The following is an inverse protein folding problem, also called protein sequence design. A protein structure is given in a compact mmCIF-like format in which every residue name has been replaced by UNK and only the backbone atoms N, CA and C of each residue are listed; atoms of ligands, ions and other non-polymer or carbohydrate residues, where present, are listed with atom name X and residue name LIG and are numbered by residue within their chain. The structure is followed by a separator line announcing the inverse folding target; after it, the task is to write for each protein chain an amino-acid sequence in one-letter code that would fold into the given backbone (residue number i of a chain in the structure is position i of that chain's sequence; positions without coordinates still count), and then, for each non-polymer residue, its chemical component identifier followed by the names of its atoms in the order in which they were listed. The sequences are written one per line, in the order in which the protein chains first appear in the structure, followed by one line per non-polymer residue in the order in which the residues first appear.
data_IF_892041714399
#
_entry.id   IF_892041714399
#
_cell.length_a   1.000
_cell.length_b   1.000
_cell.length_c   1.000
_cell.angle_alpha   90.00
_cell.angle_beta   90.00
_cell.angle_gamma   90.00
#
_symmetry.space_group_name_H-M   'P 1'
#
loop_
_entity.id
_entity.type
_entity.pdbx_description
1 polymer ?
#
# COMPACT_ATOMS: atom_id res chain seq x y z
N UNK A 1 -36.47 15.64 70.09
CA UNK A 1 -35.14 15.53 69.12
C UNK A 1 -35.16 14.74 68.17
N UNK A 2 -35.14 14.75 67.33
CA UNK A 2 -34.87 14.31 65.65
C UNK A 2 -33.30 14.62 65.69
N UNK A 3 -32.67 13.27 65.34
CA UNK A 3 -31.12 13.35 64.60
C UNK A 3 -31.06 13.58 63.46
N UNK A 4 -30.59 14.15 62.84
CA UNK A 4 -30.46 14.26 61.12
C UNK A 4 -29.29 13.34 60.98
N UNK A 5 -28.92 12.26 60.32
CA UNK A 5 -27.89 11.86 59.65
C UNK A 5 -27.65 12.48 58.12
N UNK A 6 -26.49 13.33 57.97
CA UNK A 6 -26.10 13.71 56.75
C UNK A 6 -25.33 12.28 56.04
N UNK A 7 -25.91 11.65 55.25
CA UNK A 7 -25.13 11.10 54.27
C UNK A 7 -23.90 11.61 53.48
N UNK A 8 -22.94 11.47 53.38
CA UNK A 8 -21.65 11.77 52.38
C UNK A 8 -21.59 10.84 51.84
N UNK A 9 -21.96 11.40 50.01
CA UNK A 9 -21.92 10.53 49.17
C UNK A 9 -20.49 10.79 48.66
N UNK A 10 -19.52 10.00 48.70
CA UNK A 10 -18.08 10.28 48.47
C UNK A 10 -18.18 9.75 46.97
N UNK A 11 -18.03 11.01 46.10
CA UNK A 11 -18.33 10.45 44.33
C UNK A 11 -16.60 10.11 44.28
N UNK A 12 -16.31 8.84 43.62
CA UNK A 12 -15.12 8.65 43.51
C UNK A 12 -15.12 8.48 41.90
N UNK A 13 -14.13 9.88 41.52
CA UNK A 13 -13.27 10.09 39.99
C UNK A 13 -12.41 9.32 39.72
N UNK A 14 -12.66 8.39 39.12
CA UNK A 14 -11.53 7.58 38.45
C UNK A 14 -11.12 8.51 37.73
N UNK A 15 -9.56 9.00 37.58
CA UNK A 15 -8.89 9.60 36.81
C UNK A 15 -8.17 9.04 36.51
N UNK A 16 -8.46 8.67 34.66
CA UNK A 16 -8.35 7.89 34.11
C UNK A 16 -6.54 8.34 33.34
N UNK A 17 -5.56 8.12 34.15
CA UNK A 17 -4.48 8.57 33.72
C UNK A 17 -3.80 7.86 32.46
N UNK A 18 -3.77 8.05 31.78
CA UNK A 18 -3.57 8.08 30.23
C UNK A 18 -1.55 8.43 30.59
N UNK A 19 -1.26 6.74 30.79
CA UNK A 19 -0.25 6.17 31.43
C UNK A 19 0.36 6.66 29.61
N UNK A 20 1.78 6.99 29.99
CA UNK A 20 2.99 6.76 28.57
C UNK A 20 3.24 5.71 28.68
N UNK A 21 2.74 4.71 28.04
CA UNK A 21 2.82 3.40 27.93
C UNK A 21 4.39 3.26 27.88
N UNK A 22 5.10 2.57 28.34
CA UNK A 22 6.25 1.68 28.65
C UNK A 22 5.90 0.63 27.26
N UNK A 23 6.71 0.71 25.82
CA UNK A 23 6.30 -0.06 24.98
C UNK A 23 6.69 -1.54 25.37
N UNK A 24 5.49 -2.43 25.26
CA UNK A 24 6.18 -3.85 25.82
C UNK A 24 7.14 -4.51 24.71
N UNK A 25 8.32 -5.12 24.70
CA UNK A 25 9.28 -5.70 23.64
C UNK A 25 8.15 -6.27 22.48
N UNK A 26 8.46 -5.90 21.15
CA UNK A 26 7.85 -6.85 20.28
C UNK A 26 7.55 -8.34 20.19
N UNK A 27 6.50 -9.05 20.09
CA UNK A 27 6.53 -10.50 20.19
C UNK A 27 8.04 -11.11 18.88
N UNK A 28 8.27 -12.05 19.50
CA UNK A 28 9.55 -12.34 18.94
C UNK A 28 8.98 -13.09 17.62
N UNK A 29 7.94 -12.89 17.31
CA UNK A 29 7.42 -13.75 15.15
C UNK A 29 7.76 -13.41 14.25
N UNK A 30 8.96 -12.71 14.17
CA UNK A 30 9.90 -13.04 12.95
C UNK A 30 11.32 -13.39 13.12
N UNK A 31 11.66 -13.79 12.15
CA UNK A 31 13.34 -14.23 12.27
C UNK A 31 14.26 -12.95 12.18
N UNK A 32 15.34 -13.23 12.29
CA UNK A 32 16.12 -12.40 11.87
C UNK A 32 16.37 -11.89 10.65
N UNK A 33 16.63 -10.52 10.23
CA UNK A 33 16.50 -10.13 9.13
C UNK A 33 17.41 -10.59 7.72
N UNK A 34 17.07 -10.97 6.27
CA UNK A 34 18.27 -11.46 5.72
C UNK A 34 18.33 -9.95 4.73
N UNK A 35 19.40 -9.41 4.57
CA UNK A 35 19.47 -8.15 3.68
C UNK A 35 20.06 -8.47 2.54
N UNK A 36 19.74 -7.82 1.44
CA UNK A 36 20.15 -7.37 0.02
C UNK A 36 20.06 -6.19 -0.28
N UNK A 37 21.25 -5.82 -0.59
CA UNK A 37 21.88 -4.60 -2.05
C UNK A 37 21.12 -3.96 -2.69
N UNK A 38 20.43 -2.73 -3.02
CA UNK A 38 19.87 -2.48 -4.03
C UNK A 38 20.35 -1.08 -4.11
N UNK A 39 19.64 -0.38 -5.46
CA UNK A 39 20.25 0.80 -5.65
C UNK A 39 20.09 1.85 -5.03
N UNK A 40 20.44 2.72 -5.41
CA UNK A 40 20.19 4.61 -4.22
C UNK A 40 18.45 4.93 -4.37
N UNK A 41 18.32 5.19 -3.48
CA UNK A 41 17.05 5.98 -3.15
C UNK A 41 15.79 5.13 -3.49
N UNK A 42 15.78 3.67 -2.53
CA UNK A 42 15.18 3.06 -2.67
C UNK A 42 13.38 3.32 -2.42
N UNK A 43 12.82 3.60 -3.16
CA UNK A 43 11.26 4.17 -3.07
C UNK A 43 9.93 3.36 -3.17
N UNK A 44 10.34 2.48 -3.54
CA UNK A 44 8.67 1.16 -3.52
C UNK A 44 9.42 -0.25 -3.70
N UNK A 45 8.56 -1.21 -2.89
CA UNK A 45 8.89 -2.47 -3.09
C UNK A 45 7.42 -3.07 -3.45
N UNK A 46 7.43 -4.13 -4.25
CA UNK A 46 6.50 -5.22 -4.56
C UNK A 46 7.14 -6.56 -4.43
N UNK A 47 6.37 -7.21 -3.84
CA UNK A 47 5.97 -8.44 -4.21
C UNK A 47 4.94 -9.13 -4.91
N UNK A 48 5.31 -10.48 -5.87
CA UNK A 48 4.46 -11.04 -6.85
C UNK A 48 4.99 -11.58 -7.76
N UNK A 49 4.59 -12.93 -7.81
CA UNK A 49 5.10 -13.88 -8.86
C UNK A 49 5.46 -13.58 -10.17
N UNK A 50 6.77 -12.98 -10.36
CA UNK A 50 6.99 -12.62 -11.80
C UNK A 50 7.07 -13.63 -13.29
N UNK A 51 7.60 -14.73 -12.49
CA UNK A 51 7.80 -15.28 -13.75
C UNK A 51 7.10 -16.95 -13.86
N UNK A 52 5.56 -17.02 -13.33
CA UNK A 52 4.83 -17.55 -12.94
C UNK A 52 5.50 -19.08 -12.58
N UNK A 53 6.11 -18.81 -11.57
CA UNK A 53 7.17 -20.34 -11.10
C UNK A 53 6.37 -20.54 -9.03
N UNK A 54 5.24 -19.76 -9.12
CA UNK A 54 4.50 -19.50 -8.04
C UNK A 54 5.25 -19.24 -6.46
N UNK A 55 6.25 -18.65 -6.58
CA UNK A 55 7.24 -18.56 -5.49
C UNK A 55 6.97 -16.96 -5.90
N UNK A 56 6.81 -15.83 -4.88
CA UNK A 56 6.61 -14.40 -5.11
C UNK A 56 8.34 -13.92 -5.17
N UNK A 57 8.59 -13.21 -6.36
CA UNK A 57 9.67 -12.30 -6.37
C UNK A 57 9.54 -10.95 -6.13
N UNK A 58 10.71 -10.37 -5.87
CA UNK A 58 10.74 -9.07 -5.43
C UNK A 58 10.85 -7.84 -6.43
N UNK A 59 10.22 -6.75 -6.45
CA UNK A 59 10.66 -5.71 -7.47
C UNK A 59 11.61 -4.12 -6.74
N UNK A 60 12.33 -3.86 -6.74
CA UNK A 60 12.78 -2.46 -5.84
C UNK A 60 12.97 -1.28 -6.80
N UNK A 61 12.23 -0.29 -6.88
CA UNK A 61 12.00 1.34 -7.42
C UNK A 61 13.61 1.84 -6.83
N UNK A 62 14.68 2.16 -8.00
CA UNK A 62 15.94 2.46 -7.11
C UNK A 62 15.86 4.20 -7.60
N UNK A 63 15.24 5.19 -7.28
CA UNK A 63 14.57 6.33 -8.25
C UNK A 63 16.48 7.60 -8.65
N UNK A 64 17.14 7.22 -7.18
CA UNK A 64 18.91 8.30 -7.81
C UNK A 64 19.36 7.09 -9.18
N UNK A 65 19.41 5.64 -8.89
CA UNK A 65 20.38 4.97 -10.12
C UNK A 65 19.56 5.16 -11.03
N UNK A 66 17.98 5.29 -11.14
CA UNK A 66 17.11 4.94 -13.07
C UNK A 66 17.50 3.21 -12.76
N UNK A 67 17.11 2.48 -11.94
CA UNK A 67 16.73 1.35 -12.31
C UNK A 67 15.74 0.64 -11.47
N UNK A 68 15.28 -1.06 -11.48
CA UNK A 68 14.72 -1.70 -10.67
C UNK A 68 15.86 -2.47 -10.57
N UNK A 69 15.68 -3.20 -9.08
CA UNK A 69 16.27 -4.24 -9.20
C UNK A 69 15.09 -5.00 -8.72
N UNK A 70 15.55 -6.30 -9.81
CA UNK A 70 14.80 -7.49 -10.15
C UNK A 70 14.99 -8.86 -8.86
N UNK A 71 14.91 -9.20 -7.64
CA UNK A 71 15.25 -10.91 -7.17
C UNK A 71 14.03 -11.72 -7.60
N UNK A 72 14.32 -12.67 -8.28
CA UNK A 72 13.72 -13.84 -8.28
C UNK A 72 13.86 -14.73 -7.21
N UNK A 73 12.47 -14.87 -6.44
CA UNK A 73 12.37 -16.00 -5.20
C UNK A 73 12.53 -17.26 -5.63
N UNK A 74 13.02 -17.86 -4.35
CA UNK A 74 13.92 -19.55 -4.13
C UNK A 74 12.08 -20.40 -3.76
N UNK A 75 11.40 -19.57 -2.88
CA UNK A 75 10.59 -20.85 -2.14
C UNK A 75 10.75 -20.90 -0.87
N UNK A 76 12.25 -20.41 -0.20
CA UNK A 76 12.75 -20.91 0.90
C UNK A 76 12.87 -19.78 1.46
N UNK A 77 12.26 -18.50 0.77
CA UNK A 77 12.93 -17.63 1.95
C UNK A 77 13.96 -16.31 1.67
N UNK A 78 14.76 -17.11 0.56
CA UNK A 78 15.91 -16.58 -0.52
C UNK A 78 15.61 -15.84 -1.75
N UNK A 79 16.36 -15.26 -2.19
CA UNK A 79 16.24 -14.98 -3.74
C UNK A 79 17.81 -14.84 -4.04
N UNK A 80 17.74 -14.71 -5.50
CA UNK A 80 18.73 -14.82 -6.55
C UNK A 80 19.35 -13.62 -6.49
N UNK A 81 20.72 -13.22 -6.96
CA UNK A 81 21.39 -11.81 -6.78
C UNK A 81 20.10 -11.24 -7.88
N UNK A 82 20.33 -9.55 -8.04
CA UNK A 82 19.52 -8.72 -8.34
C UNK A 82 19.94 -8.95 -9.72
N UNK A 83 19.09 -8.79 -10.57
CA UNK A 83 18.69 -8.35 -11.99
C UNK A 83 18.94 -6.93 -12.12
N UNK A 84 19.62 -6.15 -12.45
CA UNK A 84 19.36 -4.52 -12.41
C UNK A 84 18.22 -4.21 -14.12
N UNK A 85 17.44 -3.23 -13.88
CA UNK A 85 16.28 -3.24 -15.25
C UNK A 85 16.84 -1.83 -15.37
N UNK A 86 17.69 -1.03 -16.43
CA UNK A 86 17.07 0.31 -16.44
C UNK A 86 16.24 1.13 -17.09
N UNK A 87 15.78 2.34 -16.25
CA UNK A 87 14.77 2.74 -16.50
C UNK A 87 14.80 4.40 -17.05
N UNK A 88 13.49 5.47 -17.41
CA UNK A 88 14.02 6.26 -17.14
C UNK A 88 14.10 7.46 -16.28
N UNK A 89 13.88 8.65 -16.14
CA UNK A 89 14.58 9.32 -14.78
C UNK A 89 13.84 9.41 -13.71
N UNK A 90 14.43 8.98 -12.43
CA UNK A 90 13.63 9.61 -11.39
C UNK A 90 12.38 8.46 -11.51
N UNK A 91 12.65 7.45 -11.22
CA UNK A 91 10.95 6.22 -11.28
C UNK A 91 11.07 6.39 -10.08
N UNK A 92 9.22 6.19 -9.90
CA UNK A 92 8.70 6.48 -8.43
C UNK A 92 7.60 5.56 -8.30
N UNK A 93 6.79 5.55 -8.65
CA UNK A 93 5.66 4.32 -8.40
C UNK A 93 5.61 3.50 -9.66
N UNK A 94 5.03 2.08 -9.12
CA UNK A 94 5.10 0.98 -10.15
C UNK A 94 4.25 0.26 -9.61
N UNK A 95 3.28 -0.69 -10.89
CA UNK A 95 2.70 -1.45 -10.62
C UNK A 95 2.85 -2.89 -11.33
N UNK A 96 2.34 -3.59 -11.10
CA UNK A 96 2.46 -5.13 -12.03
C UNK A 96 1.67 -5.79 -12.39
N UNK A 97 1.16 -6.37 -13.44
CA UNK A 97 0.13 -6.96 -14.27
C UNK A 97 0.40 -7.43 -15.41
N UNK A 98 -0.62 -8.35 -15.97
CA UNK A 98 -0.11 -8.37 -17.45
C UNK A 98 -1.21 -7.27 -18.10
N UNK A 99 -0.19 -7.07 -19.16
CA UNK A 99 -0.36 -6.03 -20.22
C UNK A 99 -0.29 -6.24 -21.50
N UNK A 100 -0.20 -7.30 -22.24
CA UNK A 100 0.20 -8.15 -23.13
C UNK A 100 -0.88 -9.51 -23.45
N UNK A 101 -1.53 -9.76 -22.10
CA UNK A 101 -2.11 -11.26 -22.35
C UNK A 101 -1.62 -12.54 -22.37
N UNK A 102 -0.38 -12.65 -22.07
CA UNK A 102 0.90 -13.85 -21.76
C UNK A 102 0.83 -14.33 -20.94
N UNK A 103 0.06 -13.81 -19.79
CA UNK A 103 -0.14 -14.58 -18.61
C UNK A 103 0.85 -14.17 -17.95
N UNK A 104 2.35 -13.72 -18.07
CA UNK A 104 3.35 -13.27 -17.19
C UNK A 104 3.70 -11.74 -16.98
N UNK A 105 3.78 -11.34 -15.33
CA UNK A 105 3.71 -9.95 -15.16
C UNK A 105 4.79 -9.34 -15.84
N UNK A 106 3.47 -7.89 -16.05
CA UNK A 106 4.49 -6.98 -16.59
C UNK A 106 4.59 -6.00 -15.80
N UNK A 107 5.43 -4.68 -15.96
CA UNK A 107 5.98 -3.55 -14.94
C UNK A 107 5.63 -2.70 -15.99
N UNK A 108 4.48 -1.85 -15.25
CA UNK A 108 4.44 -0.60 -15.42
C UNK A 108 4.80 0.76 -14.62
N UNK A 109 5.83 1.36 -15.35
CA UNK A 109 6.94 2.52 -13.91
C UNK A 109 6.60 3.72 -14.33
N UNK A 110 6.35 4.60 -13.47
CA UNK A 110 6.11 6.28 -13.36
C UNK A 110 7.11 6.50 -13.55
N UNK A 111 7.95 7.52 -14.50
CA UNK A 111 9.19 8.06 -14.23
C UNK A 111 9.04 9.55 -14.23
N UNK A 112 8.94 9.86 -13.34
CA UNK A 112 8.49 11.18 -12.83
C UNK A 112 9.21 11.96 -13.00
N UNK A 113 10.67 11.67 -13.65
CA UNK A 113 11.79 13.06 -14.02
C UNK A 113 11.29 13.40 -15.91
N UNK A 114 10.93 12.28 -16.34
CA UNK A 114 10.72 12.41 -17.92
C UNK A 114 8.91 12.39 -18.16
N UNK A 115 8.11 12.40 -17.33
CA UNK A 115 6.94 12.50 -17.48
C UNK A 115 6.25 11.66 -18.20
N UNK A 116 6.42 10.43 -18.31
CA UNK A 116 5.64 9.43 -18.80
C UNK A 116 6.26 8.13 -17.74
N UNK A 117 5.00 6.67 -18.36
CA UNK A 117 5.05 5.56 -18.19
C UNK A 117 5.87 4.71 -18.86
N UNK A 118 6.85 3.88 -18.33
CA UNK A 118 7.73 3.24 -18.94
C UNK A 118 6.75 1.38 -18.98
N UNK A 119 6.46 0.89 -20.36
CA UNK A 119 5.71 -0.41 -19.61
C UNK A 119 6.87 -1.47 -20.33
N UNK A 120 7.01 -2.42 -19.48
CA UNK A 120 8.46 -3.76 -19.34
C UNK A 120 7.81 -4.68 -19.38
N UNK A 121 7.65 -5.24 -20.47
CA UNK A 121 7.03 -6.72 -20.73
C UNK A 121 7.98 -8.11 -19.85
N UNK A 122 7.73 -8.66 -19.08
CA UNK A 122 8.16 -10.23 -18.48
C UNK A 122 8.13 -11.09 -19.47
N UNK A 123 9.30 -11.95 -19.53
CA UNK A 123 9.31 -13.24 -20.02
C UNK A 123 9.63 -14.14 -19.85
N UNK A 124 9.06 -15.29 -19.72
CA UNK A 124 9.33 -16.87 -19.02
C UNK A 124 10.66 -17.09 -18.64
N UNK A 125 11.55 -16.53 -19.64
CA UNK A 125 12.99 -17.03 -18.96
C UNK A 125 13.12 -15.73 -17.75
N UNK A 126 12.51 -15.43 -17.07
CA UNK A 126 12.56 -14.48 -15.90
C UNK A 126 13.45 -12.71 -16.53
N UNK A 127 13.67 -12.67 -17.76
CA UNK A 127 13.76 -11.42 -18.15
C UNK A 127 13.09 -10.65 -18.25
N UNK A 128 13.45 -9.33 -18.90
CA UNK A 128 12.60 -8.07 -19.03
C UNK A 128 13.01 -6.97 -20.20
N UNK A 129 12.08 -7.27 -20.88
CA UNK A 129 12.06 -5.82 -21.86
C UNK A 129 11.32 -4.89 -22.12
N UNK A 130 12.00 -3.79 -22.24
CA UNK A 130 10.92 -2.30 -22.38
C UNK A 130 10.56 -2.67 -23.75
N UNK A 131 8.85 -2.62 -23.14
CA UNK A 131 7.92 -2.44 -24.27
C UNK A 131 7.95 -0.72 -25.40
N UNK A 132 7.75 0.08 -24.51
CA UNK A 132 6.95 1.47 -24.71
C UNK A 132 7.17 2.23 -23.68
N UNK A 133 7.39 3.73 -23.95
CA UNK A 133 7.18 4.81 -23.13
C UNK A 133 6.56 5.99 -23.41
N UNK A 134 5.22 5.60 -22.46
CA UNK A 134 3.24 6.28 -22.80
C UNK A 134 3.74 8.04 -21.92
N UNK A 135 3.51 8.97 -22.67
CA UNK A 135 3.47 9.87 -22.39
C UNK A 135 2.51 10.71 -21.50
N UNK A 136 2.55 10.30 -20.26
CA UNK A 136 1.25 10.74 -19.57
C UNK A 136 0.90 12.44 -19.08
N UNK A 137 2.32 13.21 -18.91
CA UNK A 137 2.25 14.47 -18.66
C UNK A 137 3.38 14.49 -17.44
N UNK A 138 3.57 15.87 -16.76
CA UNK A 138 4.33 16.38 -15.97
C UNK A 138 4.16 15.58 -14.76
N UNK A 139 5.68 14.76 -14.14
CA UNK A 139 5.48 14.48 -12.40
C UNK A 139 4.57 13.18 -12.31
N UNK A 140 4.54 11.84 -12.94
CA UNK A 140 3.71 10.90 -12.14
C UNK A 140 4.35 10.57 -11.25
N UNK A 141 3.10 10.15 -9.94
CA UNK A 141 3.10 10.03 -8.56
C UNK A 141 2.94 8.70 -8.08
N UNK A 142 1.56 8.44 -8.71
CA UNK A 142 1.20 6.87 -8.40
C UNK A 142 0.54 6.39 -9.78
N UNK A 143 0.54 5.12 -9.62
CA UNK A 143 0.00 4.20 -10.90
C UNK A 143 -0.87 3.06 -10.29
N UNK A 144 -1.97 2.90 -11.03
CA UNK A 144 -2.45 1.38 -10.70
C UNK A 144 -3.16 1.02 -11.94
N UNK A 145 -3.33 -0.31 -11.82
CA UNK A 145 -4.22 -1.02 -12.88
C UNK A 145 -5.49 -1.67 -12.55
N UNK A 146 -6.13 -1.61 -13.66
CA UNK A 146 -7.45 -2.38 -13.40
C UNK A 146 -8.46 -2.73 -15.04
N UNK A 147 -9.34 -3.62 -15.01
CA UNK A 147 -9.72 -3.64 -16.51
C UNK A 147 -11.01 -2.22 -16.20
N UNK A 148 -10.63 -1.07 -16.73
CA UNK A 148 -12.20 -0.02 -16.72
C UNK A 148 -13.24 -0.10 -17.44
N UNK A 149 -12.85 -1.13 -18.60
CA UNK A 149 -13.96 -0.84 -20.02
C UNK A 149 -14.48 -2.07 -20.03
N UNK A 150 -14.39 -2.87 -19.27
CA UNK A 150 -14.91 -4.27 -19.38
C UNK A 150 -14.64 -5.27 -20.38
N UNK A 151 -13.45 -5.06 -21.26
CA UNK A 151 -12.95 -5.55 -22.07
C UNK A 151 -11.62 -6.86 -21.80
N UNK A 152 -11.53 -7.19 -20.27
CA UNK A 152 -10.82 -8.09 -19.92
C UNK A 152 -8.95 -7.83 -20.11
N UNK A 153 -8.49 -6.60 -20.48
CA UNK A 153 -7.36 -6.02 -20.50
C UNK A 153 -6.65 -5.16 -19.35
N UNK A 154 -5.46 -4.74 -18.88
CA UNK A 154 -5.29 -4.23 -17.86
C UNK A 154 -5.02 -2.81 -18.76
N UNK A 155 -5.70 -1.99 -17.57
CA UNK A 155 -5.83 -0.29 -18.24
C UNK A 155 -5.25 0.07 -17.36
N UNK A 156 -4.60 1.33 -17.18
CA UNK A 156 -3.67 2.26 -16.51
C UNK A 156 -4.35 3.23 -15.88
N UNK A 157 -4.61 3.68 -14.45
CA UNK A 157 -5.03 4.98 -14.46
C UNK A 157 -3.66 5.88 -13.25
N UNK A 158 -3.29 6.77 -13.94
CA UNK A 158 -2.06 7.67 -13.65
C UNK A 158 -2.36 8.92 -13.14
N UNK A 159 -2.00 8.94 -11.90
CA UNK A 159 -2.13 10.52 -11.20
C UNK A 159 -0.61 11.40 -11.42
N UNK A 160 -0.50 12.53 -11.76
CA UNK A 160 0.05 13.49 -11.95
C UNK A 160 0.16 14.61 -10.61
N UNK A 161 1.43 14.90 -9.88
CA UNK A 161 1.66 15.95 -8.84
C UNK A 161 0.69 17.12 -9.17
N UNK A 162 0.26 17.50 -10.10
CA UNK A 162 -0.69 18.80 -10.19
C UNK A 162 -2.07 18.80 -11.11
N UNK A 163 -2.93 17.54 -10.06
CA UNK A 163 -3.90 17.90 -9.65
C UNK A 163 -5.16 17.32 -11.33
N UNK A 164 -4.04 15.91 -11.38
CA UNK A 164 -4.63 15.31 -12.76
C UNK A 164 -4.38 13.78 -12.10
N UNK A 165 -5.37 13.15 -12.94
CA UNK A 165 -5.01 11.76 -13.24
C UNK A 165 -5.78 11.16 -14.50
N UNK A 166 -4.92 10.87 -15.10
CA UNK A 166 -4.86 10.33 -16.57
C UNK A 166 -5.51 8.88 -16.26
N UNK A 167 -6.40 8.44 -17.31
CA UNK A 167 -6.54 7.05 -17.83
C UNK A 167 -6.40 6.52 -19.09
N UNK A 168 -5.29 5.20 -19.30
CA UNK A 168 -4.76 4.84 -20.36
C UNK A 168 -5.30 3.37 -20.51
N UNK A 169 -6.06 3.66 -21.89
CA UNK A 169 -6.68 1.91 -21.98
C UNK A 169 -6.06 1.14 -22.93
N UNK A 170 -5.82 0.13 -22.38
CA UNK A 170 -4.90 -1.37 -22.94
C UNK A 170 -5.48 -1.79 -24.47
N UNK A 171 -4.29 -2.24 -24.88
CA UNK A 171 -4.93 -2.90 -26.33
C UNK A 171 -4.34 -3.92 -26.16
N UNK A 172 -3.80 -4.88 -25.10
CA UNK A 172 -3.57 -5.97 -24.80
C UNK A 172 -2.33 -7.01 -25.61
N UNK A 173 -1.87 -6.00 -26.12
CA UNK A 173 -0.23 -6.29 -26.74
C UNK A 173 0.86 -5.29 -25.74
N UNK A 174 0.78 -4.88 -24.96
CA UNK A 174 1.37 -3.99 -23.75
C UNK A 174 1.34 -2.75 -24.37
N UNK A 175 0.99 -2.10 -25.23
CA UNK A 175 0.42 -0.55 -25.89
C UNK A 175 -0.87 -0.06 -25.07
N UNK A 176 -0.74 1.29 -24.83
CA UNK A 176 -2.04 1.87 -24.40
C UNK A 176 -2.79 3.22 -25.26
N UNK A 177 -3.74 3.65 -25.06
CA UNK A 177 -4.31 4.56 -25.67
C UNK A 177 -4.42 5.68 -24.47
N UNK A 178 -4.40 6.53 -24.80
CA UNK A 178 -5.11 7.75 -23.51
C UNK A 178 -6.31 7.88 -23.90
N UNK A 179 -6.91 7.77 -22.95
CA UNK A 179 -8.24 7.74 -22.79
C UNK A 179 -8.88 9.28 -22.39
N UNK A 180 -9.06 9.26 -20.72
CA UNK A 180 -9.76 10.55 -20.62
C UNK A 180 -8.71 11.43 -19.03
N UNK A 181 -9.07 12.50 -19.18
CA UNK A 181 -8.34 13.26 -17.83
C UNK A 181 -9.03 14.16 -16.94
N UNK A 182 -9.33 13.39 -15.63
CA UNK A 182 -10.01 14.06 -14.44
C UNK A 182 -9.14 14.35 -13.53
N UNK A 183 -10.04 15.76 -13.15
CA UNK A 183 -9.53 16.43 -11.79
C UNK A 183 -9.63 15.82 -10.53
N UNK A 184 -7.76 15.17 -10.30
CA UNK A 184 -7.59 14.69 -9.48
C UNK A 184 -7.93 15.16 -8.12
N UNK A 185 -7.38 16.70 -7.60
CA UNK A 185 -7.77 17.99 -6.68
C UNK A 185 -6.21 18.01 -6.41
N UNK A 186 -5.84 19.27 -5.57
CA UNK A 186 -4.12 19.24 -5.34
C UNK A 186 -3.35 18.08 -4.16
N UNK A 187 -2.25 18.22 -4.97
CA UNK A 187 -1.11 16.72 -4.47
C UNK A 187 -2.16 15.63 -4.31
N UNK A 188 -2.58 14.69 -5.27
CA UNK A 188 -2.86 13.24 -5.17
C UNK A 188 -1.73 12.49 -4.29
N UNK A 189 -2.26 11.41 -3.50
CA UNK A 189 -0.97 11.15 -2.96
C UNK A 189 -0.48 9.36 -3.53
N UNK A 190 -2.25 8.61 -3.76
CA UNK A 190 -1.95 7.23 -3.97
C UNK A 190 -3.20 6.79 -4.27
N UNK A 191 -3.39 5.80 -4.99
CA UNK A 191 -4.65 5.01 -5.45
C UNK A 191 -4.88 3.67 -5.30
N UNK A 192 -5.68 2.82 -4.63
CA UNK A 192 -6.30 1.62 -5.44
C UNK A 192 -7.90 1.42 -5.83
N UNK A 193 -7.74 0.42 -6.36
CA UNK A 193 -8.87 0.20 -7.67
C UNK A 193 -9.31 -1.35 -6.75
N UNK A 194 -10.45 -1.06 -6.96
CA UNK A 194 -11.67 -2.38 -6.89
C UNK A 194 -12.86 -2.08 -7.23
N UNK A 195 -14.04 -2.89 -7.36
CA UNK A 195 -15.43 -2.69 -7.13
C UNK A 195 -16.17 -2.38 -6.05
N UNK A 196 -16.21 -0.86 -5.45
CA UNK A 196 -16.58 -0.58 -4.20
C UNK A 196 -17.85 -0.59 -3.90
N UNK A 197 -18.86 -0.53 -4.97
CA UNK A 197 -20.03 -0.29 -4.97
C UNK A 197 -21.04 -1.28 -5.40
N UNK A 198 -20.30 -2.68 -5.82
CA UNK A 198 -20.59 -3.91 -6.37
C UNK A 198 -21.44 -3.96 -7.27
N UNK A 199 -21.19 -2.54 -8.52
CA UNK A 199 -21.81 -3.03 -9.58
C UNK A 199 -21.49 -3.65 -10.82
N UNK A 200 -19.82 -4.38 -10.48
CA UNK A 200 -19.51 -4.93 -11.51
C UNK A 200 -18.06 -4.14 -12.45
N UNK A 201 -18.05 -3.40 -12.09
CA UNK A 201 -17.15 -2.38 -12.77
C UNK A 201 -15.93 -1.93 -11.90
N UNK A 202 -14.93 -1.60 -12.33
CA UNK A 202 -13.47 -1.46 -11.42
C UNK A 202 -13.81 0.29 -11.20
N UNK A 203 -13.65 0.76 -9.78
CA UNK A 203 -13.64 2.02 -9.34
C UNK A 203 -12.33 2.24 -9.22
N UNK A 204 -11.75 3.31 -8.40
CA UNK A 204 -10.72 4.17 -8.16
C UNK A 204 -10.74 5.05 -7.02
N UNK A 205 -10.76 4.82 -5.84
CA UNK A 205 -9.98 5.43 -4.31
C UNK A 205 -8.78 6.14 -4.14
N UNK A 206 -8.88 7.50 -4.07
CA UNK A 206 -7.73 8.19 -4.23
C UNK A 206 -7.51 9.09 -2.74
N UNK A 207 -6.10 9.19 -2.17
CA UNK A 207 -6.01 9.83 -1.33
C UNK A 207 -5.16 11.07 -1.45
N UNK A 208 -5.32 12.22 -0.84
CA UNK A 208 -4.59 13.63 -0.64
C UNK A 208 -4.14 14.29 0.32
N UNK A 209 -2.81 14.30 0.08
CA UNK A 209 -1.46 14.69 0.70
C UNK A 209 -1.40 16.42 0.95
N UNK A 210 -2.96 17.08 0.88
CA UNK A 210 -2.64 18.78 0.94
C UNK A 210 -3.39 18.97 2.11
N UNK A 211 -2.92 19.81 3.14
CA UNK A 211 -3.02 20.53 4.11
C UNK A 211 -4.51 21.01 4.73
N UNK A 212 -5.45 21.39 3.68
CA UNK A 212 -6.78 21.69 3.59
C UNK A 212 -7.67 20.81 3.30
N UNK A 213 -6.63 19.46 3.01
CA UNK A 213 -7.88 18.27 2.27
C UNK A 213 -8.09 17.19 3.48
N UNK A 214 -9.28 17.38 3.69
CA UNK A 214 -9.34 16.47 4.94
C UNK A 214 -10.96 15.12 4.21
N UNK A 215 -10.98 14.79 2.86
CA UNK A 215 -11.70 14.04 2.11
C UNK A 215 -10.43 12.90 1.25
N UNK A 216 -10.88 11.80 1.08
CA UNK A 216 -10.83 11.11 -0.27
C UNK A 216 -11.85 11.09 -1.22
N UNK A 217 -11.11 10.63 -2.65
CA UNK A 217 -11.63 11.06 -3.62
C UNK A 217 -12.38 9.71 -4.27
N UNK A 218 -13.39 9.01 -4.31
CA UNK A 218 -13.92 7.88 -4.85
C UNK A 218 -14.06 8.06 -6.43
N UNK A 219 -13.92 7.75 -7.18
CA UNK A 219 -14.49 7.42 -8.88
C UNK A 219 -14.91 6.02 -9.24
N UNK A 220 -16.23 6.03 -9.25
CA UNK A 220 -16.98 5.46 -10.03
C UNK A 220 -16.93 5.06 -11.37
N UNK A 221 -16.52 3.61 -11.65
CA UNK A 221 -16.28 3.24 -13.14
C UNK A 221 -17.86 3.32 -13.79
N UNK A 222 -17.95 3.76 -15.09
CA UNK A 222 -18.97 2.83 -15.95
C UNK A 222 -19.13 1.63 -16.52
N UNK A 223 -17.97 0.99 -16.64
CA UNK A 223 -17.63 -0.07 -17.13
C UNK A 223 -16.62 0.32 -18.75
N UNK A 224 -17.10 1.56 -19.23
CA UNK A 224 -16.73 2.11 -20.52
C UNK A 224 -15.16 2.86 -20.78
N UNK A 225 -14.67 2.32 -19.85
CA UNK A 225 -13.36 3.48 -19.51
C UNK A 225 -13.01 4.83 -18.87
N UNK A 226 -14.68 5.33 -18.75
CA UNK A 226 -14.61 6.79 -17.81
C UNK A 226 -14.93 6.22 -16.60
N UNK A 227 -15.12 7.38 -16.23
CA UNK A 227 -15.66 7.41 -14.50
C UNK A 227 -16.61 8.56 -14.28
N UNK A 228 -17.73 8.49 -13.35
CA UNK A 228 -18.62 9.49 -12.85
C UNK A 228 -18.12 10.22 -12.07
N UNK A 229 -18.43 11.50 -12.15
CA UNK A 229 -18.19 12.88 -11.19
C UNK A 229 -17.57 12.00 -9.81
N UNK A 230 -16.44 12.90 -9.03
CA UNK A 230 -15.58 11.84 -7.94
C UNK A 230 -16.77 12.40 -6.90
N UNK A 231 -17.13 11.27 -6.17
CA UNK A 231 -17.76 11.05 -4.67
C UNK A 231 -16.64 11.52 -3.53
N UNK A 232 -17.22 12.46 -2.77
CA UNK A 232 -15.34 12.95 -1.04
C UNK A 232 -16.61 12.45 -0.38
N UNK A 233 -14.98 11.42 0.50
CA UNK A 233 -15.76 11.03 1.50
C UNK A 233 -14.97 11.45 2.54
N UNK A 234 -15.62 11.85 3.65
CA UNK A 234 -15.09 12.99 4.55
C UNK A 234 -13.95 12.14 5.71
N UNK A 235 -13.42 12.69 6.20
CA UNK A 235 -12.39 12.27 7.16
C UNK A 235 -10.93 11.83 6.61
N UNK A 236 -10.75 11.79 5.87
CA UNK A 236 -9.14 11.77 5.04
C UNK A 236 -8.13 12.50 5.41
N UNK A 237 -7.48 12.98 6.12
CA UNK A 237 -6.53 14.47 6.14
C UNK A 237 -5.08 13.76 5.70
N UNK A 238 -4.67 14.52 4.71
CA UNK A 238 -3.17 14.22 4.45
C UNK A 238 -2.88 13.05 4.54
N UNK A 239 -3.53 12.06 3.92
CA UNK A 239 -3.08 10.84 3.67
C UNK A 239 -2.11 10.53 2.42
N UNK A 240 -1.22 9.48 2.88
CA UNK A 240 0.28 9.60 2.25
C UNK A 240 -0.21 8.42 0.99
N UNK A 241 -1.04 7.11 1.59
CA UNK A 241 -0.91 5.93 1.43
C UNK A 241 -2.36 5.51 1.47
N UNK A 242 -2.97 4.80 0.72
CA UNK A 242 -4.11 3.99 0.87
C UNK A 242 -4.05 2.67 0.23
N UNK A 243 -4.76 1.90 0.97
CA UNK A 243 -5.08 0.64 1.07
C UNK A 243 -6.19 -0.54 1.22
N UNK A 244 -6.96 -1.37 0.35
CA UNK A 244 -8.06 -2.19 1.07
C UNK A 244 -8.17 -3.31 1.52
N UNK A 245 -9.17 -3.58 2.36
CA UNK A 245 -8.85 -4.89 2.77
C UNK A 245 -10.45 -5.21 3.38
N UNK A 246 -11.21 -6.07 4.05
CA UNK A 246 -12.04 -6.85 4.48
C UNK A 246 -11.71 -6.73 5.71
N UNK A 247 -11.62 -5.74 6.54
CA UNK A 247 -10.84 -5.17 8.03
C UNK A 247 -11.89 -5.86 9.35
N UNK A 248 -12.98 -6.26 8.72
CA UNK A 248 -14.31 -6.58 9.94
C UNK A 248 -15.03 -7.90 9.78
N UNK A 249 -14.37 -8.26 8.14
CA UNK A 249 -14.94 -9.93 7.88
C UNK A 249 -16.27 -9.81 7.84
N UNK A 250 -16.86 -8.83 7.01
CA UNK A 250 -18.35 -8.60 6.88
C UNK A 250 -18.72 -8.58 4.95
N UNK A 251 -17.30 -9.16 4.18
CA UNK A 251 -17.60 -9.37 2.82
C UNK A 251 -17.65 -8.24 2.40
N UNK A 252 -17.25 -7.04 2.80
CA UNK A 252 -17.07 -5.80 1.87
C UNK A 252 -15.83 -5.16 1.86
N UNK A 253 -15.04 -4.42 1.02
CA UNK A 253 -14.40 -3.77 1.29
C UNK A 253 -13.61 -2.61 2.04
N UNK A 254 -12.88 -2.92 3.06
CA UNK A 254 -12.83 -1.33 3.89
C UNK A 254 -11.45 -0.60 3.29
N UNK A 255 -11.14 0.69 3.98
CA UNK A 255 -10.20 1.53 3.22
C UNK A 255 -9.03 1.50 4.45
N UNK A 256 -8.26 1.76 4.36
CA UNK A 256 -7.01 2.07 5.20
C UNK A 256 -6.13 2.62 4.34
N UNK A 257 -5.97 4.03 5.36
CA UNK A 257 -5.14 4.81 5.06
C UNK A 257 -3.56 5.46 6.23
N UNK A 258 -2.79 5.97 5.51
CA UNK A 258 -1.79 6.23 6.43
C UNK A 258 -1.66 7.89 6.51
N UNK A 259 -1.04 8.56 7.34
CA UNK A 259 -0.93 10.53 7.08
C UNK A 259 0.53 10.42 7.62
N UNK A 260 1.49 10.31 7.15
CA UNK A 260 2.83 10.90 7.07
C UNK A 260 3.08 11.92 8.70
N UNK A 261 2.32 13.02 8.25
CA UNK A 261 2.34 14.31 8.71
C UNK A 261 1.43 14.18 9.73
N UNK A 262 0.47 13.24 10.67
CA UNK A 262 -0.18 13.64 11.56
C UNK A 262 0.20 12.19 12.45
N UNK A 263 1.15 11.48 11.82
CA UNK A 263 1.52 9.98 12.74
C UNK A 263 0.03 9.54 12.89
N UNK A 264 -0.91 9.37 12.72
CA UNK A 264 -2.16 8.68 12.57
C UNK A 264 -2.36 7.21 11.18
N UNK A 265 -3.37 6.99 11.29
CA UNK A 265 -4.05 6.01 10.47
C UNK A 265 -5.17 5.91 10.90
N UNK A 266 -5.71 5.83 9.40
CA UNK A 266 -7.79 5.55 9.73
C UNK A 266 -8.21 4.45 8.79
N UNK A 267 -9.55 4.34 9.25
CA UNK A 267 -10.11 3.18 8.61
C UNK A 267 -11.20 3.77 7.99
N UNK A 268 -11.87 3.21 6.86
CA UNK A 268 -13.02 3.82 6.97
C UNK A 268 -14.12 2.35 6.11
N UNK A 269 -14.84 2.05 7.08
CA UNK A 269 -15.51 0.68 6.58
C UNK A 269 -16.68 0.82 5.75
N UNK A 270 -16.78 0.18 4.29
CA UNK A 270 -17.09 0.13 3.22
C UNK A 270 -18.51 -0.50 4.01
N UNK A 271 -19.58 -0.50 2.55
CA UNK A 271 -21.27 -0.85 3.09
C UNK A 271 -21.15 -2.02 1.30
N UNK A 272 -19.92 -1.92 1.06
CA UNK A 272 -20.59 -2.62 -0.48
C UNK A 272 -21.23 -1.60 -1.43
N UNK A 273 -21.82 -0.46 -1.09
CA UNK A 273 -22.64 0.17 -2.41
C UNK A 273 -21.94 1.46 -2.32
N UNK A 274 -20.95 1.78 -2.11
CA UNK A 274 -20.03 2.75 -2.64
C UNK A 274 -20.09 3.96 -1.79
N UNK A 275 -20.47 3.57 -0.20
CA UNK A 275 -20.67 4.06 0.49
C UNK A 275 -19.69 4.22 1.93
N UNK A 276 -18.73 4.66 2.37
CA UNK A 276 -18.05 4.82 3.43
C UNK A 276 -17.79 5.27 4.50
N UNK A 277 -17.34 5.30 6.16
CA UNK A 277 -17.99 5.21 7.12
C UNK A 277 -16.77 5.53 7.94
N UNK A 278 -15.65 6.74 8.68
CA UNK A 278 -14.82 6.76 8.69
C UNK A 278 -14.96 6.34 10.11
N UNK A 279 -14.21 5.59 10.56
CA UNK A 279 -14.02 5.24 11.74
C UNK A 279 -12.90 6.26 12.24
N UNK A 280 -12.77 5.81 14.10
CA UNK A 280 -11.85 6.97 14.72
C UNK A 280 -10.41 7.05 14.59
N UNK A 281 -10.05 7.73 14.01
CA UNK A 281 -8.49 7.78 13.81
C UNK A 281 -7.40 6.88 15.10
N UNK A 282 -6.50 6.12 14.66
CA UNK A 282 -5.56 5.53 15.72
C UNK A 282 -4.21 5.95 15.82
N UNK A 283 -3.59 6.52 16.27
CA UNK A 283 -1.92 6.84 16.34
C UNK A 283 -0.95 5.99 16.30
N UNK A 284 0.02 6.16 16.05
CA UNK A 284 1.23 4.98 16.50
C UNK A 284 2.88 5.71 16.45
N UNK A 285 3.38 4.85 15.96
CA UNK A 285 4.57 5.70 15.45
C UNK A 285 4.99 6.42 14.68
N UNK A 286 5.99 7.77 14.53
CA UNK A 286 5.93 8.60 13.44
C UNK A 286 6.24 8.37 12.33
N UNK A 287 5.55 8.91 11.28
CA UNK A 287 5.68 9.00 9.68
C UNK A 287 5.43 7.91 9.58
N UNK A 288 4.06 6.92 9.39
CA UNK A 288 3.69 6.32 9.14
C UNK A 288 3.41 6.46 7.34
N UNK A 289 3.80 5.47 6.50
CA UNK A 289 3.91 5.96 5.10
C UNK A 289 3.27 4.80 4.46
N UNK A 290 4.31 3.61 3.99
CA UNK A 290 3.33 2.56 3.51
C UNK A 290 2.63 1.54 4.37
N UNK A 291 1.52 0.63 3.70
CA UNK A 291 0.74 -0.46 4.59
C UNK A 291 0.64 -1.04 3.43
N UNK A 292 0.80 -2.56 4.52
CA UNK A 292 0.30 -3.92 4.05
C UNK A 292 -0.56 -4.28 4.49
N UNK A 293 -1.78 -5.20 4.60
CA UNK A 293 -3.11 -5.87 5.27
C UNK A 293 -2.59 -7.32 4.73
N UNK A 294 -2.65 -8.32 6.04
CA UNK A 294 -3.17 -9.52 5.89
C UNK A 294 -2.60 -9.97 7.16
N UNK A 295 -2.53 -11.61 7.11
CA UNK A 295 -2.87 -12.11 8.55
C UNK A 295 -1.24 -12.38 9.14
N UNK A 296 -0.92 -11.40 9.70
CA UNK A 296 0.82 -11.57 9.91
C UNK A 296 0.68 -12.30 11.68
N UNK A 297 -0.36 -12.25 12.28
CA UNK A 297 -0.52 -12.81 13.73
C UNK A 297 -0.88 -14.08 13.57
N UNK A 298 -0.78 -14.66 12.35
CA UNK A 298 -1.49 -16.62 12.36
C UNK A 298 -2.93 -16.91 12.91
N UNK A 299 -3.71 -15.63 13.03
CA UNK A 299 -4.72 -15.99 13.50
C UNK A 299 -6.15 -15.89 12.16
N UNK A 300 -5.64 -15.74 11.52
CA UNK A 300 -6.49 -15.56 10.35
C UNK A 300 -8.10 -14.53 10.30
N UNK A 301 -7.23 -13.20 10.87
CA UNK A 301 -7.75 -12.04 11.40
C UNK A 301 -6.71 -10.99 10.56
N UNK A 302 -7.27 -9.92 9.69
CA UNK A 302 -6.80 -8.84 9.24
C UNK A 302 -5.69 -8.23 9.78
N UNK A 303 -4.77 -8.41 9.65
CA UNK A 303 -3.58 -7.47 10.56
C UNK A 303 -3.33 -5.93 9.44
N UNK A 304 -2.77 -5.03 9.89
CA UNK A 304 -2.27 -3.80 9.27
C UNK A 304 -0.22 -3.87 9.82
N UNK A 305 0.37 -3.94 8.97
CA UNK A 305 1.81 -3.99 8.61
C UNK A 305 2.11 -2.66 8.23
N UNK A 306 2.69 -1.66 9.09
CA UNK A 306 2.67 0.17 8.82
C UNK A 306 4.56 0.11 8.73
N UNK A 307 5.07 0.56 7.53
CA UNK A 307 6.46 1.80 7.55
C UNK A 307 6.51 2.92 8.46
N UNK A 308 7.46 3.10 9.51
CA UNK A 308 7.01 4.48 10.52
C UNK A 308 8.58 4.92 9.50
N UNK A 309 8.09 5.87 8.32
CA UNK A 309 9.82 6.47 7.65
C UNK A 309 10.41 7.13 9.11
N UNK A 310 9.47 8.04 9.31
CA UNK A 310 10.61 8.96 10.77
C UNK A 310 11.02 7.98 12.03
N UNK A 311 9.98 7.08 12.48
CA UNK A 311 10.14 6.25 13.79
C UNK A 311 11.34 5.33 13.22
N UNK A 312 12.23 4.79 12.04
CA UNK A 312 12.79 4.00 11.83
C UNK A 312 12.30 2.83 12.20
N UNK A 313 10.89 2.44 12.18
CA UNK A 313 10.51 0.94 12.67
C UNK A 313 9.28 0.45 11.65
N UNK A 314 9.10 -0.70 11.90
CA UNK A 314 8.11 -1.49 11.24
C UNK A 314 6.90 -1.71 12.48
N UNK A 315 5.66 -1.45 12.09
CA UNK A 315 4.77 -2.06 13.15
C UNK A 315 3.65 -2.73 12.50
N UNK A 316 3.33 -4.14 13.59
CA UNK A 316 2.52 -4.83 13.10
C UNK A 316 1.50 -4.29 14.32
N UNK A 317 0.00 -4.57 13.59
CA UNK A 317 -1.20 -3.67 14.64
C UNK A 317 -2.09 -5.25 14.11
N UNK A 318 -2.38 -5.97 14.96
CA UNK A 318 -3.12 -7.18 15.18
C UNK A 318 -4.99 -6.47 14.77
N UNK A 319 -4.91 -7.38 14.41
CA UNK A 319 -7.03 -6.68 14.12
C UNK A 319 -7.47 -7.93 15.22
N UNK A 320 -8.88 -7.00 15.63
CA UNK A 320 -9.78 -7.67 16.26
C UNK A 320 -10.87 -8.63 15.24
N UNK A 321 -11.02 -8.71 14.19
CA UNK A 321 -11.82 -9.00 13.33
C UNK A 321 -13.16 -8.14 13.09
N UNK A 322 -13.17 -6.74 13.99
CA UNK A 322 -14.03 -6.08 14.09
C UNK A 322 -13.96 -4.80 13.52
N UNK A 323 -12.54 -4.69 12.95
CA UNK A 323 -12.30 -2.95 12.31
C UNK A 323 -11.76 -2.44 13.27
N UNK A 324 -11.47 -2.78 14.87
CA UNK A 324 -10.56 -2.60 16.00
C UNK A 324 -9.16 -3.42 15.76
N UNK A 325 -8.20 -2.65 16.70
CA UNK A 325 -7.10 -3.59 16.94
C UNK A 325 -6.32 -3.48 18.39
N UNK A 326 -5.76 -4.25 18.21
CA UNK A 326 -5.16 -4.95 19.66
C UNK A 326 -4.15 -3.42 19.78
N UNK A 327 -4.05 -3.08 21.14
CA UNK A 327 -3.08 -2.20 22.09
C UNK A 327 -2.23 -3.18 23.08
N UNK A 328 -0.70 -2.68 23.50
CA UNK A 328 0.13 -2.04 22.32
C UNK A 328 0.33 -2.42 21.22
N UNK A 329 0.73 -1.85 20.04
CA UNK A 329 1.36 -2.42 18.58
C UNK A 329 2.73 -2.88 18.75
N UNK A 330 2.69 -4.16 18.05
CA UNK A 330 4.23 -4.42 18.27
C UNK A 330 5.42 -3.82 17.03
N UNK A 331 6.46 -3.30 17.97
CA UNK A 331 7.48 -2.33 16.96
C UNK A 331 8.29 -2.94 16.81
N UNK A 332 9.13 -2.90 15.82
CA UNK A 332 10.01 -3.89 15.30
C UNK A 332 11.48 -2.61 14.94
N UNK A 333 12.54 -2.08 15.25
CA UNK A 333 13.93 -1.34 15.10
C UNK A 333 14.24 -1.80 13.38
N UNK A 334 14.01 -1.39 12.66
CA UNK A 334 14.98 -1.56 11.18
C UNK A 334 15.86 -0.33 10.89
N UNK A 335 15.79 0.47 11.30
CA UNK A 335 17.02 1.72 11.26
C UNK A 335 16.51 2.69 10.20
N UNK A 336 17.06 3.28 9.10
CA UNK A 336 17.15 4.21 9.10
C UNK A 336 16.08 4.34 7.92
N UNK A 337 15.23 5.14 8.04
CA UNK A 337 14.04 5.54 6.97
C UNK A 337 13.58 4.24 6.06
N UNK A 338 12.70 3.63 7.36
CA UNK A 338 11.93 2.27 5.95
C UNK A 338 10.75 3.22 5.38
N UNK A 339 10.59 2.57 3.72
CA UNK A 339 10.32 3.64 2.85
C UNK A 339 8.97 3.05 1.97
N UNK A 340 8.77 1.78 1.93
CA UNK A 340 7.76 1.04 1.71
C UNK A 340 8.04 -0.28 1.87
N UNK A 341 6.51 -1.39 1.66
CA UNK A 341 7.09 -2.47 2.64
C UNK A 341 6.20 -3.46 1.53
N UNK A 342 6.28 -4.44 1.60
CA UNK A 342 5.28 -5.26 0.32
C UNK A 342 5.34 -6.49 1.80
N UNK A 343 4.14 -7.76 2.11
CA UNK A 343 3.86 -8.81 2.21
C UNK A 343 3.48 -9.78 0.89
N UNK A 344 4.06 -10.89 1.11
CA UNK A 344 4.00 -12.10 0.66
C UNK A 344 4.56 -13.40 1.85
N UNK A 345 4.10 -14.88 1.43
CA UNK A 345 4.59 -15.58 1.69
C UNK A 345 5.58 -15.84 1.16
N UNK A 346 6.90 -15.78 1.49
CA UNK A 346 8.44 -15.93 0.59
C UNK A 346 8.50 -17.53 0.62
N UNK A 347 8.70 -18.21 1.75
CA UNK A 347 9.27 -18.95 2.23
C UNK A 347 8.25 -20.80 1.88
N UNK A 348 7.21 -20.64 1.36
CA UNK A 348 6.19 -21.67 1.11
C UNK A 348 5.33 -22.05 2.35
N UNK A 349 5.32 -21.34 3.71
CA UNK A 349 4.96 -21.73 4.72
C UNK A 349 3.23 -21.51 5.00
N UNK A 350 2.80 -20.83 4.26
CA UNK A 350 1.29 -20.14 4.40
C UNK A 350 0.98 -18.94 5.33
N UNK A 351 2.18 -18.49 5.97
CA UNK A 351 2.17 -17.28 6.83
C UNK A 351 2.77 -16.09 6.09
N UNK A 352 2.17 -15.20 6.35
CA UNK A 352 2.45 -13.63 5.57
C UNK A 352 4.05 -13.06 6.44
N UNK A 353 5.05 -12.97 5.44
CA UNK A 353 6.48 -12.40 5.88
C UNK A 353 6.39 -11.18 5.12
N UNK A 354 7.55 -10.10 5.19
CA UNK A 354 7.46 -8.64 5.69
C UNK A 354 8.96 -8.96 4.32
N UNK A 355 8.72 -7.63 3.43
CA UNK A 355 9.82 -7.16 2.78
C UNK A 355 9.46 -5.81 2.93
N UNK A 356 10.84 -5.25 3.39
CA UNK A 356 10.98 -3.26 3.95
C UNK A 356 12.25 -3.18 2.90
N UNK A 357 11.87 -2.30 1.99
CA UNK A 357 13.12 -1.30 1.95
C UNK A 357 13.71 0.31 2.67
N UNK A 358 15.01 0.02 3.17
CA UNK A 358 15.88 1.20 3.79
C UNK A 358 16.57 1.90 3.32
N UNK A 359 15.80 3.48 2.94
CA UNK A 359 16.34 4.10 2.13
C UNK A 359 17.92 4.90 2.10
N UNK A 360 18.17 5.11 3.46
CA UNK A 360 19.45 5.35 3.41
C UNK A 360 20.23 4.40 3.78
N UNK A 361 20.40 3.20 4.23
CA UNK A 361 21.46 2.13 4.20
C UNK A 361 21.47 1.37 2.48
N UNK A 362 20.51 1.48 1.79
CA UNK A 362 20.19 0.81 0.59
C UNK A 362 20.00 -0.68 0.13
N UNK A 363 19.48 -1.09 1.52
CA UNK A 363 19.18 -2.42 1.32
C UNK A 363 17.48 -2.83 1.10
N UNK A 364 17.03 -3.94 1.10
CA UNK A 364 15.85 -4.95 1.32
C UNK A 364 16.14 -5.84 2.38
N UNK A 365 15.41 -5.53 3.41
CA UNK A 365 15.34 -6.51 4.45
C UNK A 365 14.28 -7.39 4.54
N UNK A 366 14.44 -8.79 4.43
CA UNK A 366 13.08 -9.61 4.53
C UNK A 366 13.58 -10.14 6.10
N UNK A 367 11.84 -10.21 6.53
CA UNK A 367 11.69 -10.47 7.66
C UNK A 367 10.24 -11.74 7.96
N UNK A 368 11.15 -12.89 8.06
CA UNK A 368 10.52 -14.24 7.67
C UNK A 368 9.54 -14.40 9.12
N UNK A 369 8.28 -14.36 8.74
CA UNK A 369 7.52 -15.12 9.97
C UNK A 369 8.01 -16.66 10.47
N UNK A 370 7.76 -16.63 12.30
CA UNK A 370 8.03 -18.00 12.62
C UNK A 370 6.93 -18.78 12.65
N UNK A 371 6.88 -19.90 12.36
CA UNK A 371 6.12 -20.88 12.57
C UNK A 371 5.43 -21.46 13.65
N UNK A 372 6.36 -20.98 14.96
CA UNK A 372 5.88 -21.20 16.37
C UNK A 372 6.05 -20.44 17.37
N UNK A 373 5.30 -19.17 16.93
CA UNK A 373 5.60 -17.78 17.45
C UNK A 373 4.47 -17.69 18.80
N UNK A 374 3.47 -18.31 18.57
CA UNK A 374 2.55 -18.01 19.11
C UNK A 374 1.92 -19.35 20.47
#
# INVERSE_FOLDING_TARGET
MMSFYKSFSIFLTTALLFGCGSSQPAPDIFALPVSYAVGKKPEVVIAHDMNNDEFPDIVVVNSADRTLSYFEGLGDGTFKDAQIIETGREPFAVEVADFNGDYIADIALCNYGDGEVSIILGQKDGLFKLKTNVKVGRLPISITSGDFNNDEINDLAVTLRFNKMIVLLGVGDGTFKLAEAYQAAPTPAHMTVSDYNGDGNQDIAMVLNAMKVRYLKMFYGNGDGTFAPPQLIGGGSQSSFLTHHDMNLDGNLDLVSSSLMKDSRSIFMGNGKGDFTKMQDFAGEKGPHNIVVGDFTGDKVPDIVVCNRRGGSISVIPGNGDGSFVYPHYNYVVGSQPRSIAGADFNGDGMMDIAVVLYQKKILEIFLRKTSAL
#
